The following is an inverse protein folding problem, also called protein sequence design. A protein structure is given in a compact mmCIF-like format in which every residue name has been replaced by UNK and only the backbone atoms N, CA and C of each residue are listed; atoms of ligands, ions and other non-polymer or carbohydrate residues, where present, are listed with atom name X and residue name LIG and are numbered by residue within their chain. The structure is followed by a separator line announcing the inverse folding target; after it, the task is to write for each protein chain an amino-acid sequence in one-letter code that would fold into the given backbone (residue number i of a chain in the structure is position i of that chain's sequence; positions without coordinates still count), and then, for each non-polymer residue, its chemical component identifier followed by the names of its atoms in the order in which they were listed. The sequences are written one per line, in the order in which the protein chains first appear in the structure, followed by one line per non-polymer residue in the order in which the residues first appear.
data_IF_409078110556
#
_entry.id   IF_409078110556
#
_cell.length_a   1.000
_cell.length_b   1.000
_cell.length_c   1.000
_cell.angle_alpha   90.00
_cell.angle_beta   90.00
_cell.angle_gamma   90.00
#
_symmetry.space_group_name_H-M   'P 1'
#
loop_
_entity.id
_entity.type
_entity.pdbx_description
1 polymer ?
#
# COMPACT_ATOMS: atom_id res chain seq x y z
N UNK A 1 23.45 -8.41 -1.29
CA UNK A 1 22.79 -10.21 -1.15
C UNK A 1 21.45 -10.19 -1.50
N UNK A 2 21.05 -10.39 -2.17
CA UNK A 2 19.77 -10.41 -3.09
C UNK A 2 19.02 -11.80 -1.62
N UNK A 3 18.10 -10.38 -0.98
CA UNK A 3 17.24 -10.67 0.11
C UNK A 3 16.81 -10.16 1.19
N UNK A 4 16.35 -8.32 0.77
CA UNK A 4 16.01 -7.57 1.95
C UNK A 4 14.17 -7.27 1.27
N UNK A 5 13.71 -7.89 0.95
CA UNK A 5 12.51 -7.60 0.31
C UNK A 5 11.49 -7.43 1.55
N UNK A 6 11.37 -7.87 2.73
CA UNK A 6 10.86 -8.23 3.83
C UNK A 6 11.45 -7.52 5.52
N UNK A 7 11.77 -6.07 4.59
CA UNK A 7 11.86 -5.42 5.43
C UNK A 7 10.88 -3.79 5.59
N UNK A 8 9.97 -3.52 5.28
CA UNK A 8 8.86 -2.29 5.43
C UNK A 8 7.39 -2.93 5.45
N UNK A 9 6.15 -2.73 5.84
CA UNK A 9 4.82 -3.14 5.67
C UNK A 9 5.02 -2.35 4.09
N UNK A 10 4.01 -2.53 3.67
CA UNK A 10 3.62 -2.18 2.01
C UNK A 10 2.26 -1.49 1.82
N UNK A 11 2.24 -0.49 1.31
CA UNK A 11 0.98 -0.10 0.96
C UNK A 11 0.34 -0.40 -0.23
N UNK A 12 -0.74 -0.98 -0.20
CA UNK A 12 -1.05 -1.85 -1.99
C UNK A 12 -2.19 -0.87 -1.76
N UNK A 13 -2.51 -0.54 -2.92
CA UNK A 13 -4.21 -0.01 -3.74
C UNK A 13 -4.11 -0.57 -4.60
N UNK A 14 -5.56 -1.58 -4.57
CA UNK A 14 -5.47 -2.19 -5.64
C UNK A 14 -6.69 -1.45 -6.54
N UNK A 15 -6.64 -1.48 -7.91
CA UNK A 15 -6.87 -0.36 -8.88
C UNK A 15 -7.13 -1.06 -9.93
N UNK A 16 -6.84 -2.94 -10.44
CA UNK A 16 -7.47 -3.06 -11.39
C UNK A 16 -8.88 -3.22 -11.89
N UNK A 17 -10.22 -3.09 -11.15
CA UNK A 17 -10.85 -2.89 -11.23
C UNK A 17 -11.51 -1.16 -12.08
N UNK A 18 -10.59 -0.39 -11.88
CA UNK A 18 -10.70 1.55 -11.68
C UNK A 18 -10.44 1.46 -13.66
N UNK A 19 -10.92 2.91 -13.60
CA UNK A 19 -10.53 3.18 -15.03
C UNK A 19 -9.04 3.85 -15.07
N UNK A 20 -8.74 4.50 -16.04
CA UNK A 20 -7.07 4.50 -16.27
C UNK A 20 -7.29 6.77 -16.04
N UNK A 21 -7.99 6.59 -14.91
CA UNK A 21 -8.17 8.30 -14.69
C UNK A 21 -7.65 8.03 -13.49
N UNK A 22 -8.76 6.94 -12.74
CA UNK A 22 -8.61 6.36 -10.94
C UNK A 22 -7.57 5.77 -11.21
N UNK A 23 -6.71 4.58 -11.54
CA UNK A 23 -5.57 4.49 -12.06
C UNK A 23 -4.48 5.73 -11.75
N UNK A 24 -4.57 6.65 -12.69
CA UNK A 24 -3.42 7.85 -12.46
C UNK A 24 -3.83 8.71 -11.47
N UNK A 25 -4.86 8.81 -10.81
CA UNK A 25 -4.84 9.46 -9.39
C UNK A 25 -4.55 9.14 -8.00
N UNK A 26 -4.74 7.67 -8.15
CA UNK A 26 -4.04 6.38 -7.17
C UNK A 26 -2.73 6.90 -6.95
N UNK A 27 -2.12 6.90 -8.58
CA UNK A 27 -0.29 6.98 -8.24
C UNK A 27 -0.05 8.21 -7.88
N UNK A 28 -0.61 9.06 -8.23
CA UNK A 28 -0.09 10.72 -7.56
C UNK A 28 -0.60 10.73 -5.86
N UNK A 29 -1.61 10.47 -5.84
CA UNK A 29 -2.21 10.47 -4.31
C UNK A 29 -1.20 9.24 -3.66
N UNK A 30 -0.39 8.20 -3.64
CA UNK A 30 0.79 7.98 -3.11
C UNK A 30 1.86 8.16 -3.14
N UNK A 31 2.16 9.04 -4.24
CA UNK A 31 3.41 9.65 -4.39
C UNK A 31 3.23 10.87 -3.66
N UNK A 32 2.41 11.68 -3.62
CA UNK A 32 2.00 12.59 -2.70
C UNK A 32 2.28 12.64 -1.03
N UNK A 33 2.09 11.11 -0.82
CA UNK A 33 2.14 11.15 0.39
C UNK A 33 3.15 10.33 0.55
N UNK A 34 3.86 10.25 0.14
CA UNK A 34 5.27 9.93 0.05
C UNK A 34 6.24 10.80 0.05
N UNK A 35 5.86 11.69 -1.29
CA UNK A 35 7.18 12.71 -0.43
C UNK A 35 6.82 14.06 0.46
N UNK A 36 5.83 13.89 1.24
CA UNK A 36 6.09 14.64 2.44
C UNK A 36 6.12 14.06 3.93
N UNK A 37 6.61 12.74 3.53
CA UNK A 37 7.23 11.61 4.64
C UNK A 37 8.90 11.62 4.91
N UNK A 38 8.89 12.09 6.45
CA UNK A 38 10.59 11.94 6.69
C UNK A 38 11.05 10.19 6.55
N UNK A 39 12.28 10.62 5.94
CA UNK A 39 12.94 9.49 5.51
C UNK A 39 13.91 8.85 7.14
N UNK A 40 13.73 7.67 7.37
CA UNK A 40 13.85 7.40 8.61
C UNK A 40 15.59 7.58 8.99
N UNK A 41 15.50 7.67 10.51
CA UNK A 41 17.12 8.35 10.87
C UNK A 41 18.36 7.41 10.41
N UNK A 42 17.79 5.86 10.31
CA UNK A 42 18.57 4.80 10.04
C UNK A 42 19.12 4.87 8.65
N UNK A 43 18.61 5.58 7.35
CA UNK A 43 18.42 5.55 5.91
C UNK A 43 19.10 7.17 5.43
N UNK A 44 19.62 7.96 6.74
CA UNK A 44 20.35 9.05 6.41
C UNK A 44 21.97 9.02 5.95
N UNK A 45 21.92 8.83 4.34
CA UNK A 45 23.32 8.63 3.81
C UNK A 45 23.09 7.19 3.16
N UNK A 46 21.87 6.79 2.45
CA UNK A 46 21.95 5.36 1.64
C UNK A 46 21.86 6.47 0.48
N UNK A 47 22.28 5.96 -0.73
CA UNK A 47 21.82 7.12 -2.09
C UNK A 47 20.87 6.79 -2.67
N UNK A 48 20.31 7.76 -3.22
CA UNK A 48 18.78 8.18 -3.97
C UNK A 48 18.48 7.13 -4.75
N UNK A 49 19.17 6.14 -5.26
CA UNK A 49 18.31 5.23 -6.37
C UNK A 49 17.70 4.43 -5.82
N UNK A 50 17.28 4.52 -4.31
CA UNK A 50 16.12 3.15 -3.89
C UNK A 50 15.49 4.14 -3.06
N UNK A 51 15.33 5.71 -3.13
CA UNK A 51 14.31 6.76 -2.33
C UNK A 51 12.98 6.43 -2.78
N UNK A 52 11.77 5.40 -2.35
CA UNK A 52 10.42 5.37 -2.14
C UNK A 52 9.96 4.66 -0.97
N UNK A 53 10.55 4.85 -0.13
CA UNK A 53 10.13 4.20 1.33
C UNK A 53 10.08 5.76 2.48
N UNK A 54 9.54 6.33 2.26
CA UNK A 54 9.48 7.86 3.28
C UNK A 54 9.18 7.61 4.69
N UNK A 55 8.64 6.43 5.04
CA UNK A 55 8.18 6.18 6.38
C UNK A 55 8.45 4.72 6.65
N UNK A 56 9.23 3.62 6.05
CA UNK A 56 9.74 2.39 6.10
C UNK A 56 8.87 1.51 5.66
N UNK A 57 7.67 2.21 4.77
CA UNK A 57 6.69 1.42 4.14
C UNK A 57 7.21 1.52 2.58
N UNK A 58 6.84 0.30 1.68
CA UNK A 58 7.12 0.40 0.02
C UNK A 58 4.97 0.96 -0.17
N UNK A 59 5.46 1.64 -1.22
CA UNK A 59 4.07 1.51 -1.58
C UNK A 59 3.75 1.63 -3.49
N UNK A 60 2.70 0.99 -3.56
CA UNK A 60 2.45 0.36 -4.48
C UNK A 60 0.82 0.38 -5.63
N UNK A 61 0.58 0.88 -6.28
CA UNK A 61 -0.34 0.74 -7.33
C UNK A 61 -0.50 -0.41 -7.96
N UNK A 62 -1.81 -1.07 -7.65
CA UNK A 62 -1.96 -2.60 -8.74
C UNK A 62 -3.24 -2.50 -9.75
N UNK A 63 -2.74 -1.96 -10.85
CA UNK A 63 -3.55 -1.83 -12.29
C UNK A 63 -4.08 -3.03 -12.89
N UNK A 64 -3.76 -4.40 -11.85
CA UNK A 64 -3.73 -5.45 -12.61
C UNK A 64 -2.69 -6.71 -12.66
N UNK A 65 -2.84 -7.48 -13.07
CA UNK A 65 -2.24 -8.72 -13.64
C UNK A 65 -1.48 -10.05 -12.32
N UNK A 66 -1.33 -10.82 -12.79
CA UNK A 66 -0.30 -11.98 -11.66
C UNK A 66 -0.58 -11.10 -10.15
N UNK A 67 0.39 -10.44 -9.90
CA UNK A 67 0.32 -10.11 -8.87
C UNK A 67 -0.94 -8.99 -8.27
N UNK A 68 -1.65 -8.38 -8.83
CA UNK A 68 -2.98 -8.06 -7.78
C UNK A 68 -3.95 -9.32 -7.98
N UNK A 69 -4.13 -9.99 -8.39
CA UNK A 69 -4.64 -11.31 -8.33
C UNK A 69 -4.39 -12.08 -6.92
N UNK A 70 -2.73 -12.16 -6.73
CA UNK A 70 -2.22 -12.84 -5.69
C UNK A 70 -2.20 -12.05 -4.35
N UNK A 71 -2.03 -10.99 -4.43
CA UNK A 71 -2.51 -10.14 -3.13
C UNK A 71 -4.23 -10.35 -2.78
N UNK A 72 -5.26 -10.34 -3.85
CA UNK A 72 -6.02 -10.39 -3.75
C UNK A 72 -6.46 -11.72 -2.83
N UNK A 73 -6.03 -12.83 -3.11
CA UNK A 73 -6.04 -14.17 -3.35
C UNK A 73 -5.68 -14.40 -1.70
N UNK A 74 -4.32 -13.84 -1.34
CA UNK A 74 -3.83 -14.01 0.21
C UNK A 74 -4.13 -12.98 0.57
N UNK A 75 -4.90 -11.61 0.60
CA UNK A 75 -5.97 -11.02 1.89
C UNK A 75 -7.70 -11.61 2.00
N UNK A 76 -7.98 -12.68 0.91
CA UNK A 76 -8.98 -13.20 1.32
C UNK A 76 -10.37 -12.29 0.53
N UNK A 77 -9.76 -11.15 -0.33
CA UNK A 77 -10.35 -10.36 -1.22
C UNK A 77 -11.39 -10.96 -2.62
N UNK A 78 -12.69 -10.58 -2.97
CA UNK A 78 -13.26 -11.07 -3.81
C UNK A 78 -11.60 -10.70 -4.96
N UNK A 79 -12.27 -11.03 -5.88
CA UNK A 79 -11.75 -10.64 -7.29
C UNK A 79 -12.40 -9.33 -7.96
N UNK A 80 -11.65 -8.46 -7.96
CA UNK A 80 -12.36 -7.38 -8.72
C UNK A 80 -12.77 -7.35 -9.88
N UNK A 81 -14.02 -7.01 -9.53
CA UNK A 81 -15.54 -6.39 -10.95
C UNK A 81 -14.04 -5.44 -11.81
N UNK A 82 -14.73 -5.41 -13.02
CA UNK A 82 -14.69 -4.02 -13.98
C UNK A 82 -15.47 -3.29 -13.34
N UNK A 83 -15.07 -1.99 -13.39
CA UNK A 83 -15.86 -0.76 -12.85
C UNK A 83 -15.81 -1.03 -11.32
N UNK A 84 -15.13 -2.21 -10.54
CA UNK A 84 -14.96 -1.96 -9.31
C UNK A 84 -13.56 -1.03 -8.48
N UNK A 85 -14.07 -0.04 -7.58
CA UNK A 85 -13.66 1.03 -7.02
C UNK A 85 -12.56 0.29 -6.24
N UNK A 86 -11.22 1.27 -6.19
CA UNK A 86 -10.07 1.20 -5.53
C UNK A 86 -10.29 0.66 -3.93
N UNK A 87 -9.04 -0.45 -3.76
CA UNK A 87 -9.21 -1.11 -2.14
C UNK A 87 -7.58 -0.74 -1.74
N UNK A 88 -7.88 -0.15 -1.05
CA UNK A 88 -6.61 0.01 0.11
C UNK A 88 -6.06 -0.79 1.23
N UNK A 89 -4.90 -1.14 1.05
CA UNK A 89 -4.36 -2.38 1.96
C UNK A 89 -3.15 -1.77 2.88
N UNK A 90 -2.89 -2.77 3.62
CA UNK A 90 -0.83 -2.60 3.81
C UNK A 90 -0.75 -3.64 4.38
N UNK A 91 -0.05 -4.49 4.17
CA UNK A 91 0.44 -5.64 4.30
C UNK A 91 1.87 -5.51 5.27
N UNK A 92 1.77 -6.02 6.10
CA UNK A 92 3.06 -6.15 6.78
C UNK A 92 3.87 -7.32 6.86
N UNK A 93 4.61 -7.76 6.16
CA UNK A 93 5.45 -8.75 5.96
C UNK A 93 6.35 -8.83 7.40
N UNK A 94 6.73 -8.16 8.10
CA UNK A 94 7.75 -7.88 8.96
C UNK A 94 6.93 -8.59 10.25
N UNK A 95 5.24 -8.22 10.37
CA UNK A 95 4.39 -8.84 11.49
C UNK A 95 3.73 -10.57 11.06
N UNK A 96 4.77 -11.12 10.12
CA UNK A 96 4.38 -12.82 9.81
C UNK A 96 3.07 -12.41 8.86
N UNK A 97 3.08 -11.82 7.86
CA UNK A 97 2.12 -11.86 7.24
C UNK A 97 0.68 -10.89 7.40
N UNK A 98 1.03 -10.28 8.59
CA UNK A 98 -0.48 -9.32 8.99
C UNK A 98 -0.65 -8.43 7.63
N UNK A 99 -2.28 -8.13 7.41
CA UNK A 99 -2.66 -7.17 6.56
C UNK A 99 -3.50 -6.72 7.49
N UNK A 100 -4.07 -5.12 6.85
CA UNK A 100 -4.89 -4.23 7.27
C UNK A 100 -5.80 -3.85 6.12
N UNK A 101 -7.05 -3.53 6.40
CA UNK A 101 -8.22 -2.95 5.43
C UNK A 101 -8.01 -1.70 5.31
N UNK A 102 -7.96 -0.79 4.15
CA UNK A 102 -8.19 0.48 4.41
C UNK A 102 -9.51 0.91 4.15
N UNK A 103 -9.96 2.05 3.54
CA UNK A 103 -11.06 2.69 2.98
C UNK A 103 -10.77 2.19 1.59
N UNK A 104 -11.86 1.84 1.07
CA UNK A 104 -12.53 1.78 -0.47
C UNK A 104 -12.98 2.87 -1.21
N UNK A 105 -13.02 2.45 -2.65
CA UNK A 105 -13.85 3.53 -3.16
C UNK A 105 -12.71 5.01 -3.48
N UNK A 106 -13.86 5.96 -3.22
CA UNK A 106 -13.34 7.41 -3.85
C UNK A 106 -12.09 7.57 -2.31
N UNK A 107 -12.59 7.63 -1.03
CA UNK A 107 -11.87 7.78 0.46
C UNK A 107 -10.52 6.76 0.04
N UNK A 108 -10.55 5.97 -1.16
CA UNK A 108 -9.16 5.37 -1.22
C UNK A 108 -8.38 5.35 -2.19
N UNK A 109 -9.06 6.96 -2.98
CA UNK A 109 -8.33 7.88 -4.10
C UNK A 109 -8.01 8.98 -3.36
N UNK A 110 -7.54 9.33 -1.69
CA UNK A 110 -7.35 10.91 -1.29
C UNK A 110 -6.32 10.49 -0.20
N UNK A 111 -5.04 11.39 -0.14
CA UNK A 111 -4.15 11.78 0.76
C UNK A 111 -4.51 11.26 1.91
N UNK A 112 -6.00 12.05 2.49
CA UNK A 112 -6.19 12.12 3.94
C UNK A 112 -6.76 10.24 4.29
N UNK A 113 -7.19 9.84 3.26
CA UNK A 113 -7.36 8.01 3.62
C UNK A 113 -6.44 7.48 3.82
N UNK A 114 -5.30 7.81 3.14
CA UNK A 114 -4.02 7.11 2.81
C UNK A 114 -3.20 7.50 4.44
N UNK A 115 -3.14 8.36 4.50
CA UNK A 115 -2.89 8.79 5.98
C UNK A 115 -3.17 8.28 7.05
N UNK A 116 -4.96 8.40 7.28
CA UNK A 116 -5.54 8.30 8.26
C UNK A 116 -4.73 6.26 8.33
N UNK A 117 -4.79 5.82 7.42
CA UNK A 117 -4.53 4.31 7.69
C UNK A 117 -2.99 3.82 7.68
N UNK A 118 -2.30 4.58 7.60
CA UNK A 118 -1.00 4.66 8.16
C UNK A 118 -1.00 5.35 9.61
N UNK A 119 -1.45 6.37 10.12
CA UNK A 119 -1.41 6.58 11.56
C UNK A 119 -2.37 5.91 12.36
N UNK A 120 -3.36 4.84 11.93
CA UNK A 120 -4.03 3.98 12.51
C UNK A 120 -3.27 2.72 12.75
N UNK A 121 -2.01 2.32 11.54
CA UNK A 121 -1.37 1.42 11.57
C UNK A 121 -0.49 1.88 12.81
N UNK A 122 0.48 2.81 12.71
CA UNK A 122 1.19 3.46 13.81
C UNK A 122 0.63 3.46 15.07
N UNK A 123 -0.53 3.48 15.28
CA UNK A 123 -1.18 3.94 16.70
C UNK A 123 -1.73 2.38 16.64
N UNK A 124 -1.05 1.34 16.36
CA UNK A 124 -2.05 -0.09 16.25
C UNK A 124 -3.60 0.07 16.72
N UNK A 125 -4.23 0.54 15.88
CA UNK A 125 -5.64 0.80 16.53
C UNK A 125 -6.31 -0.02 14.92
N UNK A 126 -5.49 -0.24 14.23
CA UNK A 126 -6.02 -1.22 13.13
C UNK A 126 -6.72 -2.87 13.45
N UNK A 127 -7.68 -3.31 12.56
CA UNK A 127 -7.52 -5.07 13.14
C UNK A 127 -6.60 -5.90 11.88
N UNK A 128 -6.15 -6.41 13.02
CA UNK A 128 -5.05 -7.23 12.43
C UNK A 128 -5.57 -8.29 11.63
N UNK A 129 -5.69 -8.77 10.43
CA UNK A 129 -5.67 -9.95 9.32
C UNK A 129 -4.88 -10.65 9.24
N UNK A 130 -4.93 -11.70 8.91
CA UNK A 130 -3.43 -12.62 8.48
C UNK A 130 -3.89 -13.63 7.21
N UNK A 131 -2.47 -13.04 6.72
CA UNK A 131 -2.85 -13.40 4.91
C UNK A 131 -2.82 -15.22 5.26
N UNK A 132 -3.26 -15.85 3.79
CA UNK A 132 -3.29 -17.14 4.00
C UNK A 132 -2.01 -17.68 3.65
#
# INVERSE_FOLDING_TARGET
EPGRVNTAPSVVLLCEGCDAAEQQLAREVLEAVAGDMPLPPERKGVEEEFAFAPLGYAMFTATGGPLAMKVRELAHLPPAASGAGPQLLLVDIPASGAFYVGPAGEEALTETGVRKLLDDHSASRLERQQLA
#
